data_IF_230024087813
#
_entry.id   IF_230024087813
#
_cell.length_a   1.000
_cell.length_b   1.000
_cell.length_c   1.000
_cell.angle_alpha   90.00
_cell.angle_beta   90.00
_cell.angle_gamma   90.00
#
_symmetry.space_group_name_H-M   'P 1'
#
loop_
_entity.id
_entity.type
_entity.pdbx_description
1 polymer ?
#
# COMPACT_ATOMS: atom_id res chain seq x y z
N UNK A 1 -1.48 -13.56 -52.87
CA UNK A 1 -0.46 -13.24 -51.88
C UNK A 1 -0.60 -11.91 -50.60
N UNK A 2 -1.34 -12.04 -49.80
CA UNK A 2 -1.53 -11.09 -48.91
C UNK A 2 -0.21 -10.78 -47.61
N UNK A 3 0.38 -9.56 -48.14
CA UNK A 3 1.83 -9.17 -47.23
C UNK A 3 1.45 -8.43 -46.28
N UNK A 4 1.12 -9.46 -45.11
CA UNK A 4 0.41 -8.90 -43.93
C UNK A 4 2.08 -7.99 -43.05
N UNK A 5 2.39 -6.94 -43.09
CA UNK A 5 3.17 -6.26 -42.62
C UNK A 5 2.55 -6.21 -40.96
N UNK A 6 3.99 -6.75 -40.27
CA UNK A 6 3.81 -6.61 -38.87
C UNK A 6 4.33 -4.99 -38.77
N UNK A 7 3.89 -4.75 -37.96
CA UNK A 7 4.21 -3.34 -37.65
C UNK A 7 4.87 -3.81 -36.04
N UNK A 8 5.79 -3.75 -35.73
CA UNK A 8 6.74 -4.14 -34.64
C UNK A 8 7.35 -2.34 -34.31
N UNK A 9 6.02 -1.83 -33.89
CA UNK A 9 6.31 -0.11 -33.17
C UNK A 9 6.71 -0.64 -31.54
N UNK A 10 8.18 -0.62 -31.95
CA UNK A 10 9.12 -0.49 -30.47
C UNK A 10 8.71 0.91 -30.03
N UNK A 11 7.91 1.03 -29.46
CA UNK A 11 8.27 2.41 -28.01
C UNK A 11 9.47 2.32 -27.27
N UNK A 12 10.14 3.00 -27.94
CA UNK A 12 11.63 3.49 -27.07
C UNK A 12 11.13 4.47 -26.29
N UNK A 13 10.45 4.54 -25.40
CA UNK A 13 10.31 5.88 -24.21
C UNK A 13 11.87 5.96 -23.86
N UNK A 14 12.35 6.92 -24.54
CA UNK A 14 13.19 7.75 -23.59
C UNK A 14 12.94 8.14 -22.52
N UNK A 15 13.70 7.69 -21.31
CA UNK A 15 13.08 8.59 -19.80
C UNK A 15 13.81 9.54 -20.39
N UNK A 16 12.88 10.20 -19.91
CA UNK A 16 13.51 11.95 -19.73
C UNK A 16 13.94 11.95 -18.43
N UNK A 17 15.16 12.61 -18.26
CA UNK A 17 15.89 12.15 -16.70
C UNK A 17 16.58 13.85 -16.64
N UNK A 18 16.19 14.52 -17.42
CA UNK A 18 16.46 16.09 -17.32
C UNK A 18 15.06 17.20 -17.42
N UNK A 19 15.13 18.08 -16.76
CA UNK A 19 13.75 19.06 -16.52
C UNK A 19 14.02 19.91 -18.09
N UNK A 20 15.15 20.13 -18.66
CA UNK A 20 15.39 20.75 -19.43
C UNK A 20 14.87 20.12 -20.75
N UNK A 21 14.22 18.73 -20.90
CA UNK A 21 14.61 18.57 -22.28
C UNK A 21 12.97 17.74 -22.29
N UNK A 22 11.31 18.29 -21.01
CA UNK A 22 10.51 18.11 -20.71
C UNK A 22 9.68 18.70 -21.49
N UNK A 23 8.74 18.40 -22.30
CA UNK A 23 7.73 19.32 -23.85
C UNK A 23 7.58 20.40 -22.71
N UNK A 24 6.77 21.33 -23.23
CA UNK A 24 6.53 22.34 -22.66
C UNK A 24 4.84 22.26 -22.36
N UNK A 25 4.18 22.25 -21.21
CA UNK A 25 2.93 21.71 -21.22
C UNK A 25 2.05 22.42 -20.57
N UNK A 26 0.92 23.17 -20.52
CA UNK A 26 -0.20 23.78 -19.48
C UNK A 26 -0.82 22.68 -18.67
N UNK A 27 -0.77 22.86 -17.47
CA UNK A 27 -1.50 22.72 -16.38
C UNK A 27 -3.08 23.10 -16.64
N UNK A 28 -4.07 22.39 -16.24
CA UNK A 28 -5.60 22.58 -16.43
C UNK A 28 -5.33 23.64 -15.30
N UNK A 29 -6.41 24.27 -15.41
CA UNK A 29 -6.80 25.47 -14.53
C UNK A 29 -7.35 24.65 -13.13
N UNK A 30 -6.50 24.96 -11.94
CA UNK A 30 -7.71 24.00 -10.44
C UNK A 30 -8.92 24.95 -10.50
N UNK A 31 -9.17 26.08 -10.59
CA UNK A 31 -10.34 27.20 -10.09
C UNK A 31 -10.94 27.41 -10.86
N UNK A 32 -11.39 26.79 -12.15
CA UNK A 32 -12.27 26.97 -13.16
C UNK A 32 -12.91 25.16 -13.22
N UNK A 33 -14.49 25.13 -13.10
CA UNK A 33 -15.41 24.46 -13.17
C UNK A 33 -15.12 23.36 -14.40
N UNK A 34 -15.76 22.10 -14.52
CA UNK A 34 -16.34 21.50 -15.65
C UNK A 34 -17.04 22.61 -16.22
N UNK A 35 -17.70 23.24 -16.07
CA UNK A 35 -18.58 24.34 -16.58
C UNK A 35 -18.20 25.34 -16.86
N UNK A 36 -17.08 25.55 -17.28
CA UNK A 36 -15.73 26.99 -17.27
C UNK A 36 -16.34 28.07 -16.29
N UNK A 37 -17.26 27.70 -14.96
CA UNK A 37 -17.38 28.77 -14.39
C UNK A 37 -15.76 28.90 -13.36
N UNK A 38 -15.25 30.09 -13.10
CA UNK A 38 -14.39 30.51 -12.05
C UNK A 38 -15.14 30.46 -10.22
N UNK A 39 -14.11 29.40 -9.73
CA UNK A 39 -14.04 29.50 -8.51
C UNK A 39 -13.97 30.81 -7.83
N UNK A 40 -14.07 31.20 -6.98
CA UNK A 40 -14.00 32.04 -6.25
C UNK A 40 -14.07 32.36 -4.86
N UNK A 41 -14.69 31.10 -4.80
CA UNK A 41 -14.86 31.26 -2.47
C UNK A 41 -14.73 29.57 -2.00
N UNK A 42 -14.51 29.59 -0.95
CA UNK A 42 -13.82 28.38 0.05
C UNK A 42 -15.69 27.32 -0.61
N UNK A 43 -16.61 28.26 -0.63
CA UNK A 43 -17.73 27.32 -0.75
C UNK A 43 -18.25 26.96 -2.18
N UNK A 44 -18.01 27.60 -3.02
CA UNK A 44 -17.83 27.20 -4.13
C UNK A 44 -16.96 25.90 -4.62
N UNK A 45 -15.55 26.19 -4.13
CA UNK A 45 -14.98 24.84 -3.67
C UNK A 45 -15.27 23.43 -3.36
N UNK A 46 -15.43 23.91 -2.23
CA UNK A 46 -15.93 22.91 -1.45
C UNK A 46 -17.78 21.87 -1.70
N UNK A 47 -18.45 22.69 -2.55
CA UNK A 47 -19.44 22.49 -3.18
C UNK A 47 -19.95 21.81 -4.65
N UNK A 48 -18.30 22.54 -5.10
CA UNK A 48 -18.87 22.36 -6.87
C UNK A 48 -17.01 21.60 -6.96
N UNK A 49 -16.43 22.28 -7.01
CA UNK A 49 -14.62 22.15 -7.70
C UNK A 49 -14.55 20.47 -6.89
N UNK A 50 -14.52 20.78 -5.77
CA UNK A 50 -13.84 18.82 -5.09
C UNK A 50 -14.42 18.66 -5.48
N UNK A 51 -16.22 18.15 -5.81
CA UNK A 51 -16.67 17.30 -6.23
C UNK A 51 -16.43 16.88 -7.78
N UNK A 52 -15.98 17.63 -8.26
CA UNK A 52 -15.70 17.22 -9.89
C UNK A 52 -14.58 16.33 -9.73
N UNK A 53 -13.53 17.20 -8.91
CA UNK A 53 -11.79 16.32 -9.13
C UNK A 53 -12.01 14.95 -7.99
N UNK A 54 -12.76 14.66 -7.67
CA UNK A 54 -12.73 13.15 -6.74
C UNK A 54 -13.84 12.30 -7.57
N UNK A 55 -14.77 12.93 -8.59
CA UNK A 55 -15.41 12.12 -9.33
C UNK A 55 -14.68 11.68 -10.50
N UNK A 56 -13.83 12.58 -10.85
CA UNK A 56 -12.98 12.67 -11.81
C UNK A 56 -11.79 11.21 -11.54
N UNK A 57 -10.76 11.85 -10.59
CA UNK A 57 -10.10 10.79 -10.19
C UNK A 57 -10.61 9.58 -9.46
N UNK A 58 -11.68 9.31 -9.37
CA UNK A 58 -12.49 8.33 -8.74
C UNK A 58 -12.91 7.59 -10.03
N UNK A 59 -13.73 7.81 -11.01
CA UNK A 59 -13.76 6.80 -12.28
C UNK A 59 -12.31 6.94 -13.23
N UNK A 60 -11.70 8.38 -13.14
CA UNK A 60 -10.29 8.02 -14.65
C UNK A 60 -9.38 7.37 -13.63
N UNK A 61 -8.88 7.38 -12.53
CA UNK A 61 -8.08 6.93 -12.40
C UNK A 61 -7.69 6.23 -10.81
N UNK A 62 -8.35 6.10 -9.37
CA UNK A 62 -8.54 5.47 -8.57
C UNK A 62 -9.56 4.02 -8.22
N UNK A 63 -10.55 4.56 -9.48
CA UNK A 63 -11.91 3.36 -9.37
C UNK A 63 -12.97 3.97 -7.97
N UNK A 64 -13.85 2.81 -8.27
CA UNK A 64 -14.70 2.90 -7.68
C UNK A 64 -14.71 1.69 -6.32
N UNK A 65 -14.96 2.07 -5.20
CA UNK A 65 -15.11 1.27 -4.20
C UNK A 65 -16.67 0.31 -4.55
N UNK A 66 -15.98 -0.96 -4.52
CA UNK A 66 -17.03 -1.64 -4.77
C UNK A 66 -18.14 -2.03 -3.48
N UNK A 67 -19.51 -1.70 -3.38
CA UNK A 67 -20.57 -1.62 -2.47
C UNK A 67 -20.74 -2.77 -1.98
N UNK A 68 -20.31 -3.96 -2.79
CA UNK A 68 -20.85 -5.52 -2.08
C UNK A 68 -19.82 -5.56 -0.94
N UNK A 69 -20.47 -5.93 0.30
CA UNK A 69 -19.90 -6.42 1.66
C UNK A 69 -18.85 -7.93 1.22
N UNK A 70 -17.44 -7.61 1.82
CA UNK A 70 -16.80 -8.62 1.58
C UNK A 70 -16.90 -9.41 2.81
N UNK A 71 -16.89 -10.63 3.40
CA UNK A 71 -16.92 -11.38 4.60
C UNK A 71 -15.28 -10.89 5.36
N UNK A 72 -15.33 -10.37 6.31
CA UNK A 72 -13.83 -10.18 6.52
C UNK A 72 -13.92 -11.39 8.04
N UNK A 73 -12.93 -11.52 7.92
CA UNK A 73 -12.54 -12.33 9.29
C UNK A 73 -11.20 -12.02 9.56
N UNK A 74 -11.05 -12.06 11.25
CA UNK A 74 -9.63 -12.04 11.62
C UNK A 74 -9.21 -12.81 12.52
N UNK A 75 -7.74 -12.71 12.84
CA UNK A 75 -6.95 -13.81 13.39
C UNK A 75 -5.51 -13.21 14.43
N UNK A 76 -5.54 -13.00 15.73
CA UNK A 76 -4.56 -12.43 15.87
C UNK A 76 -3.40 -13.64 15.96
N UNK A 77 -2.46 -13.66 15.31
CA UNK A 77 -1.34 -14.35 15.43
C UNK A 77 0.12 -13.60 15.76
N UNK A 78 0.10 -12.97 16.88
CA UNK A 78 1.22 -12.48 17.54
C UNK A 78 0.67 -10.90 18.48
N UNK A 79 0.66 -11.10 19.93
CA UNK A 79 0.61 -9.93 20.44
C UNK A 79 1.74 -9.94 21.84
N UNK A 80 2.14 -8.80 21.67
CA UNK A 80 3.32 -7.67 22.47
C UNK A 80 2.98 -6.87 23.11
N UNK A 81 2.65 -6.83 24.75
CA UNK A 81 2.08 -5.41 25.56
C UNK A 81 3.65 -4.67 25.29
N UNK A 82 4.93 -5.34 25.40
CA UNK A 82 6.39 -4.35 25.42
C UNK A 82 7.78 -4.51 24.61
N UNK A 83 6.97 -3.95 23.34
CA UNK A 83 7.58 -3.93 22.21
C UNK A 83 8.79 -2.62 21.99
N UNK A 84 9.36 -2.24 21.10
CA UNK A 84 10.34 -1.28 21.01
C UNK A 84 11.10 -0.39 22.30
N UNK A 85 11.33 -1.49 23.32
CA UNK A 85 12.32 -1.62 24.59
C UNK A 85 11.15 -0.98 25.20
N UNK A 86 9.74 -1.08 25.55
CA UNK A 86 9.12 -0.92 26.18
C UNK A 86 7.96 0.38 25.80
N UNK A 87 8.12 0.66 24.46
CA UNK A 87 7.40 2.44 24.19
C UNK A 87 6.29 1.96 23.03
N UNK A 88 6.11 0.41 22.79
CA UNK A 88 5.26 0.42 21.92
C UNK A 88 4.30 -1.12 22.07
N UNK A 89 3.21 -1.22 21.79
CA UNK A 89 2.41 -2.57 22.03
C UNK A 89 2.82 -2.93 20.15
N UNK A 90 3.22 -4.32 19.83
CA UNK A 90 3.31 -4.98 18.60
C UNK A 90 2.05 -5.72 18.65
N UNK A 91 1.32 -5.45 17.35
CA UNK A 91 -0.06 -6.84 17.09
C UNK A 91 0.19 -7.49 15.53
N UNK A 92 0.06 -8.88 15.40
CA UNK A 92 0.50 -9.11 14.16
C UNK A 92 -1.19 -10.01 14.33
N UNK A 93 -1.64 -9.46 12.95
CA UNK A 93 -3.39 -9.93 13.05
C UNK A 93 -3.58 -10.68 11.33
N UNK A 94 -3.82 -11.70 11.02
CA UNK A 94 -4.51 -12.07 9.84
C UNK A 94 -5.79 -11.82 9.68
N UNK A 95 -5.82 -10.99 7.74
CA UNK A 95 -7.00 -10.80 7.58
C UNK A 95 -7.72 -11.69 6.80
N UNK A 96 -8.82 -12.26 7.01
CA UNK A 96 -9.29 -13.57 5.76
C UNK A 96 -10.23 -12.57 5.06
N UNK A 97 -10.41 -12.62 3.67
CA UNK A 97 -11.28 -11.87 2.87
C UNK A 97 -12.20 -12.76 2.21
N UNK A 98 -13.36 -13.31 2.10
CA UNK A 98 -13.79 -14.59 1.56
C UNK A 98 -15.35 -14.05 0.51
N UNK A 99 -15.06 -14.24 -0.57
CA UNK A 99 -16.21 -13.60 -1.21
C UNK A 99 -16.77 -14.71 -2.10
N UNK A 100 -17.72 -15.83 -2.14
CA UNK A 100 -17.70 -17.01 -2.88
C UNK A 100 -16.94 -18.22 -2.42
N UNK A 101 -16.09 -18.88 -3.45
CA UNK A 101 -15.30 -20.03 -2.98
C UNK A 101 -14.06 -19.55 -3.07
N UNK A 102 -13.72 -17.91 -3.33
CA UNK A 102 -12.63 -17.54 -2.94
C UNK A 102 -12.27 -16.57 -1.72
N UNK A 103 -10.98 -17.03 -1.67
CA UNK A 103 -10.06 -16.43 -0.30
C UNK A 103 -8.76 -15.70 -0.71
N UNK A 104 -8.57 -14.76 -0.04
CA UNK A 104 -7.45 -13.70 -0.14
C UNK A 104 -6.88 -13.43 1.53
N UNK A 105 -6.26 -13.95 2.06
CA UNK A 105 -5.61 -13.18 3.74
C UNK A 105 -4.33 -12.27 3.54
N UNK A 106 -4.07 -11.32 4.27
CA UNK A 106 -2.97 -10.80 4.34
C UNK A 106 -2.90 -10.44 5.98
N UNK A 107 -1.16 -10.45 6.09
CA UNK A 107 -0.89 -10.00 7.67
C UNK A 107 -0.40 -8.47 7.72
N UNK A 108 -1.57 -8.10 8.56
CA UNK A 108 -1.23 -6.36 9.36
C UNK A 108 -0.10 -6.85 10.37
N UNK A 109 1.25 -6.07 10.51
CA UNK A 109 1.83 -6.15 11.28
C UNK A 109 1.50 -4.08 11.76
N UNK A 110 1.02 -3.98 13.78
CA UNK A 110 0.86 -2.96 13.93
C UNK A 110 1.33 -2.54 15.20
N UNK A 111 2.09 -1.36 15.46
CA UNK A 111 2.43 -0.80 16.43
C UNK A 111 1.64 0.36 16.85
N UNK A 112 1.91 0.04 18.28
CA UNK A 112 0.79 1.37 18.93
C UNK A 112 1.23 1.91 19.90
N UNK A 113 1.54 3.26 20.62
CA UNK A 113 2.78 3.98 21.34
C UNK A 113 1.88 3.07 22.76
N UNK A 114 2.57 3.16 23.61
CA UNK A 114 2.01 2.43 24.60
C UNK A 114 1.39 3.93 25.90
N UNK A 115 0.69 3.59 26.90
CA UNK A 115 -0.44 4.61 27.54
C UNK A 115 -1.12 5.74 26.76
N UNK A 116 -1.08 5.22 24.97
CA UNK A 116 -2.48 5.97 24.28
C UNK A 116 -3.52 5.52 24.00
N UNK A 117 -4.91 6.18 24.32
CA UNK A 117 -5.80 4.57 24.46
C UNK A 117 -6.28 4.88 23.02
N UNK A 118 -6.05 5.69 21.90
CA UNK A 118 -6.37 6.22 20.52
C UNK A 118 -5.45 6.84 20.04
N UNK A 119 -4.75 6.39 19.44
CA UNK A 119 -3.61 7.06 18.19
C UNK A 119 -4.04 6.76 17.00
N UNK A 120 -3.81 7.72 16.60
CA UNK A 120 -3.92 7.85 14.58
C UNK A 120 -2.82 7.05 14.34
N UNK A 121 -2.99 6.52 13.48
CA UNK A 121 -2.02 5.61 12.50
C UNK A 121 -1.57 5.85 11.39
N UNK A 122 -0.19 5.58 10.74
CA UNK A 122 -0.11 5.60 9.30
C UNK A 122 -0.01 4.03 9.14
N UNK A 123 -0.88 3.86 7.93
CA UNK A 123 -0.85 2.81 7.32
C UNK A 123 -0.63 2.70 6.12
N UNK A 124 -0.04 1.71 5.80
CA UNK A 124 1.07 2.02 4.15
C UNK A 124 1.38 0.04 3.77
N UNK A 125 1.50 -0.18 2.79
CA UNK A 125 2.13 -1.08 1.68
C UNK A 125 3.33 -1.26 1.69
N UNK A 126 3.64 -2.42 2.22
CA UNK A 126 5.10 -2.49 1.84
C UNK A 126 5.54 -3.87 1.23
N UNK A 127 6.36 -3.07 0.07
CA UNK A 127 6.77 -4.17 -1.06
C UNK A 127 7.53 -5.18 -0.26
N UNK A 128 8.34 -5.17 0.48
CA UNK A 128 9.43 -6.23 0.54
C UNK A 128 9.19 -6.93 1.92
N UNK A 129 8.02 -6.43 2.55
CA UNK A 129 7.30 -7.29 3.63
C UNK A 129 7.50 -7.00 4.96
N UNK A 130 6.53 -7.04 5.64
CA UNK A 130 6.38 -6.77 7.26
C UNK A 130 8.06 -6.85 8.17
N UNK A 131 8.64 -8.48 8.26
CA UNK A 131 9.88 -8.56 8.68
C UNK A 131 11.24 -7.45 8.36
N UNK A 132 11.16 -6.16 7.43
CA UNK A 132 12.05 -5.51 6.82
C UNK A 132 11.79 -4.35 7.86
N UNK A 133 11.02 -4.15 8.32
CA UNK A 133 10.96 -2.80 9.04
C UNK A 133 11.30 -2.63 10.29
N UNK A 134 11.78 -3.26 11.11
CA UNK A 134 12.43 -3.75 11.86
C UNK A 134 13.32 -5.15 12.03
N UNK A 135 14.52 -4.76 13.19
CA UNK A 135 15.39 -6.43 13.47
C UNK A 135 14.36 -7.05 14.23
N UNK A 136 13.39 -6.83 14.97
CA UNK A 136 12.42 -7.73 15.92
C UNK A 136 12.40 -9.03 15.56
N UNK A 137 12.79 -10.07 16.07
CA UNK A 137 13.00 -11.39 15.74
C UNK A 137 11.61 -11.95 15.31
N UNK A 138 10.60 -11.19 16.05
CA UNK A 138 9.42 -11.90 16.90
C UNK A 138 7.85 -11.43 15.51
N UNK A 139 8.52 -10.55 14.36
CA UNK A 139 7.80 -9.90 13.50
C UNK A 139 7.90 -11.05 12.03
N UNK A 140 6.56 -11.65 12.20
CA UNK A 140 6.41 -12.79 11.07
C UNK A 140 6.94 -12.35 9.75
N UNK A 141 6.82 -13.16 9.11
CA UNK A 141 7.56 -13.42 7.63
C UNK A 141 6.46 -14.37 6.93
N UNK A 142 5.52 -13.35 6.23
CA UNK A 142 4.56 -14.17 5.76
C UNK A 142 3.54 -14.94 6.61
N UNK A 143 3.13 -13.97 7.87
CA UNK A 143 2.26 -14.80 8.74
C UNK A 143 2.94 -16.67 9.46
N UNK A 144 4.46 -16.43 9.20
CA UNK A 144 5.07 -17.54 10.20
C UNK A 144 6.30 -16.83 10.51
N UNK A 145 6.56 -18.37 11.64
CA UNK A 145 7.95 -17.81 12.50
C UNK A 145 9.19 -17.74 11.50
N UNK A 146 9.92 -17.45 11.85
CA UNK A 146 11.54 -17.44 11.05
C UNK A 146 11.83 -18.89 10.43
N UNK A 147 12.25 -19.82 11.64
CA UNK A 147 12.10 -21.23 11.53
C UNK A 147 11.17 -22.40 11.07
N UNK A 148 9.74 -21.49 10.83
CA UNK A 148 8.82 -22.50 9.70
C UNK A 148 9.00 -21.96 8.12
N UNK A 149 9.99 -21.28 7.84
CA UNK A 149 10.12 -21.29 6.78
C UNK A 149 10.86 -22.16 5.84
N UNK A 150 11.58 -23.18 6.36
CA UNK A 150 12.41 -24.17 5.45
C UNK A 150 13.28 -23.43 4.44
N UNK A 151 13.24 -23.52 3.17
CA UNK A 151 14.14 -23.49 2.21
C UNK A 151 13.80 -21.65 1.54
N UNK A 152 12.41 -21.69 1.88
CA UNK A 152 12.03 -19.90 1.58
C UNK A 152 12.71 -19.23 2.35
N UNK A 153 13.30 -19.31 3.34
CA UNK A 153 13.73 -18.42 4.51
C UNK A 153 15.12 -17.97 3.81
N UNK A 154 15.82 -19.06 2.99
CA UNK A 154 16.86 -18.57 2.37
C UNK A 154 16.84 -17.45 1.19
N UNK A 155 16.16 -17.64 0.49
CA UNK A 155 15.31 -16.69 -0.57
C UNK A 155 15.30 -15.59 0.13
N UNK A 156 13.90 -15.32 1.19
CA UNK A 156 13.49 -14.14 1.63
C UNK A 156 14.94 -13.47 2.42
N UNK A 157 15.66 -14.04 2.98
CA UNK A 157 16.53 -13.49 3.57
C UNK A 157 17.78 -12.61 2.31
N UNK A 158 17.89 -13.25 1.78
CA UNK A 158 19.42 -13.14 1.09
C UNK A 158 18.75 -11.54 0.24
N UNK A 159 16.98 -11.80 -0.54
CA UNK A 159 16.81 -10.35 -1.02
C UNK A 159 16.10 -9.35 -0.23
N UNK A 160 15.91 -9.42 0.69
CA UNK A 160 14.88 -8.62 1.79
C UNK A 160 15.30 -9.00 3.28
N UNK A 161 16.57 -8.83 3.74
CA UNK A 161 16.74 -9.22 5.39
C UNK A 161 16.39 -8.53 6.19
N UNK A 162 15.86 -9.32 7.45
CA UNK A 162 14.68 -8.45 8.31
C UNK A 162 15.55 -6.76 9.04
N UNK A 163 14.61 -6.03 9.37
CA UNK A 163 14.88 -4.58 9.63
C UNK A 163 15.66 -3.90 8.35
N UNK A 164 15.88 -4.44 7.17
CA UNK A 164 16.75 -3.50 6.01
C UNK A 164 16.21 -2.29 5.61
N UNK A 165 14.66 -2.45 5.84
CA UNK A 165 13.78 -0.82 5.52
C UNK A 165 13.61 0.01 6.56
N UNK A 166 14.11 -0.59 8.07
CA UNK A 166 13.84 0.45 9.04
C UNK A 166 13.96 1.78 9.27
N UNK A 167 14.89 2.17 8.06
CA UNK A 167 15.23 3.67 8.36
C UNK A 167 13.97 4.66 7.31
N UNK A 168 13.32 3.47 6.22
CA UNK A 168 12.41 4.29 5.78
C UNK A 168 10.92 4.26 6.72
N UNK A 169 10.29 3.21 7.51
CA UNK A 169 9.45 3.27 8.24
C UNK A 169 9.35 3.56 9.66
N UNK A 170 10.43 3.85 10.02
CA UNK A 170 11.05 4.95 11.30
C UNK A 170 9.96 4.62 12.50
N UNK A 171 9.91 3.09 12.56
CA UNK A 171 8.90 3.27 13.36
C UNK A 171 9.05 3.63 15.13
N UNK A 172 10.78 3.83 15.46
CA UNK A 172 10.68 4.65 17.30
C UNK A 172 10.41 5.84 16.99
N UNK A 173 10.54 6.73 15.85
CA UNK A 173 10.17 8.27 15.90
C UNK A 173 8.67 8.57 15.20
N UNK A 174 7.98 7.22 14.97
CA UNK A 174 6.74 7.53 14.95
C UNK A 174 6.06 7.50 16.02
N UNK A 175 6.52 6.12 17.04
CA UNK A 175 5.80 6.10 17.86
C UNK A 175 6.21 6.61 19.01
N UNK A 176 7.43 7.66 19.17
CA UNK A 176 7.79 8.99 19.91
C UNK A 176 7.09 9.92 19.74
N UNK A 177 6.20 10.11 18.50
CA UNK A 177 5.33 10.99 18.21
C UNK A 177 3.90 11.01 18.69
N UNK A 178 3.98 9.87 19.18
CA UNK A 178 2.01 9.48 19.51
C UNK A 178 1.38 8.87 18.08
N UNK A 179 1.85 8.77 17.54
CA UNK A 179 1.37 7.99 15.92
C UNK A 179 1.51 6.11 16.33
N UNK A 180 0.60 5.57 15.47
CA UNK A 180 0.41 4.03 15.02
C UNK A 180 1.20 3.79 14.39
N UNK A 181 1.68 2.68 13.81
CA UNK A 181 2.09 2.35 12.37
C UNK A 181 1.41 0.74 11.80
N UNK A 182 0.67 0.81 10.78
CA UNK A 182 0.14 -0.22 10.48
C UNK A 182 0.42 -0.34 9.15
N UNK A 183 1.72 -1.75 8.65
CA UNK A 183 2.12 -2.15 7.71
C UNK A 183 1.50 -3.64 6.92
N UNK A 184 1.22 -3.97 5.92
CA UNK A 184 0.78 -5.08 5.20
C UNK A 184 1.97 -5.51 4.23
N UNK A 185 2.40 -6.70 3.95
CA UNK A 185 3.10 -7.07 2.69
C UNK A 185 1.82 -6.79 1.27
N UNK A 186 2.86 -5.87 0.60
CA UNK A 186 1.86 -6.00 -1.12
C UNK A 186 1.76 -6.64 -1.50
N UNK A 187 2.55 -8.05 -1.38
CA UNK A 187 2.34 -9.37 -2.09
C UNK A 187 1.38 -10.49 -1.68
N UNK A 188 0.91 -9.70 -0.34
CA UNK A 188 0.05 -10.59 -0.16
C UNK A 188 -1.56 -10.26 -0.54
N UNK A 189 -1.84 -9.34 -1.20
CA UNK A 189 -3.12 -8.78 -1.62
C UNK A 189 -2.72 -8.56 -3.60
N UNK A 190 -1.35 -8.46 -3.89
CA UNK A 190 -1.17 -8.40 -5.50
C UNK A 190 0.11 -8.77 -5.65
N UNK A 191 0.43 -10.16 -5.83
CA UNK A 191 1.87 -10.43 -5.78
C UNK A 191 2.35 -9.88 -7.47
N UNK A 192 3.64 -9.51 -7.33
CA UNK A 192 4.00 -8.88 -8.49
C UNK A 192 4.99 -9.18 -9.74
N UNK A 193 3.62 -9.86 -10.65
CA UNK A 193 4.08 -10.50 -11.90
C UNK A 193 2.96 -9.78 -12.76
N UNK A 194 2.89 -10.09 -13.81
CA UNK A 194 2.31 -10.09 -15.01
C UNK A 194 1.19 -10.48 -15.54
N UNK A 195 0.36 -11.07 -14.46
CA UNK A 195 -1.09 -11.61 -14.67
C UNK A 195 -2.03 -11.60 -14.04
N UNK A 196 -2.70 -12.05 -14.19
CA UNK A 196 -3.82 -11.40 -13.14
C UNK A 196 -5.37 -12.61 -12.39
N UNK A 197 -4.15 -14.02 -12.64
CA UNK A 197 -4.52 -15.14 -11.80
C UNK A 197 -4.40 -15.66 -10.82
N UNK A 198 -3.91 -14.39 -9.98
CA UNK A 198 -3.92 -14.10 -8.14
C UNK A 198 -4.19 -13.34 -7.68
N UNK A 199 -4.04 -12.92 -6.58
CA UNK A 199 -4.15 -12.23 -5.53
C UNK A 199 -5.82 -11.67 -5.26
N UNK A 200 -6.17 -10.28 -5.52
CA UNK A 200 -7.67 -9.59 -5.34
C UNK A 200 -8.07 -9.51 -6.88
N UNK A 201 -7.52 -10.17 -8.20
CA UNK A 201 -8.06 -10.59 -9.59
C UNK A 201 -9.07 -11.26 -9.89
N UNK A 202 -8.77 -12.79 -9.43
CA UNK A 202 -9.49 -13.85 -9.82
C UNK A 202 -11.23 -13.59 -9.31
#
# INVERSE_FOLDING_TARGET
SLSIFQLNAQFKSSIITKESEVPKYQLPELLISENEKKITTKEEWETIRRHELLEFFTNEVYGIMPSKKIETKSQTLDFQTNSLKGKATRKQVNLIFSKDDKKISMTLLIYTPIGVKKSPVFLGYNFNGNHTVNNDPAILINGKKENELGEKKIIILKRDARGSRSSRWAIDKIIESGYGLVTVNYNDIDPDKNDFSDGIHP
#
